data_IF_274477410324
#
_entry.id   IF_274477410324
#
_cell.length_a   1.000
_cell.length_b   1.000
_cell.length_c   1.000
_cell.angle_alpha   90.00
_cell.angle_beta   90.00
_cell.angle_gamma   90.00
#
_symmetry.space_group_name_H-M   'P 1'
#
loop_
_entity.id
_entity.type
_entity.pdbx_description
1 polymer ?
#
# COMPACT_ATOMS: atom_id res chain seq x y z
N UNK A 1 9.75 -35.92 -63.34
CA UNK A 1 9.34 -36.76 -64.13
C UNK A 1 8.02 -36.40 -64.85
N UNK A 2 8.34 -36.21 -65.61
CA UNK A 2 7.05 -35.80 -66.81
C UNK A 2 6.45 -36.69 -67.19
N UNK A 3 5.03 -36.68 -67.21
CA UNK A 3 4.51 -37.66 -67.69
C UNK A 3 2.94 -36.62 -68.34
N UNK A 4 3.48 -36.06 -70.02
CA UNK A 4 2.88 -36.59 -71.04
C UNK A 4 1.23 -36.34 -71.22
N UNK A 5 0.85 -35.55 -71.61
CA UNK A 5 -0.66 -34.89 -72.54
C UNK A 5 0.03 -35.65 -73.61
N UNK A 6 -1.21 -36.45 -73.91
CA UNK A 6 -1.83 -36.86 -75.63
C UNK A 6 -2.98 -36.37 -75.48
N UNK A 7 -3.60 -35.40 -76.38
CA UNK A 7 -4.50 -35.31 -77.25
C UNK A 7 -5.18 -36.13 -77.99
N UNK A 8 -6.02 -36.75 -78.05
CA UNK A 8 -6.77 -37.26 -79.81
C UNK A 8 -8.51 -36.83 -79.72
N UNK A 9 -7.90 -35.37 -80.78
CA UNK A 9 -9.35 -35.50 -81.51
C UNK A 9 -11.03 -35.79 -81.59
N UNK A 10 -11.58 -34.28 -81.64
CA UNK A 10 -13.05 -34.51 -81.61
C UNK A 10 -13.27 -35.25 -82.72
N UNK A 11 -14.65 -36.09 -82.41
CA UNK A 11 -15.58 -36.33 -83.61
C UNK A 11 -16.67 -35.54 -82.87
N UNK A 12 -17.49 -34.83 -83.61
CA UNK A 12 -18.90 -34.05 -83.61
C UNK A 12 -19.98 -35.15 -83.71
N UNK A 13 -21.24 -35.33 -83.01
CA UNK A 13 -22.23 -36.03 -82.79
C UNK A 13 -23.29 -34.55 -82.32
N UNK A 14 -24.16 -33.67 -82.79
CA UNK A 14 -25.09 -33.23 -82.31
C UNK A 14 -26.36 -33.86 -81.98
N UNK A 15 -26.67 -34.22 -80.88
CA UNK A 15 -28.12 -34.88 -80.31
C UNK A 15 -27.68 -35.14 -78.77
N UNK A 16 -27.40 -34.77 -77.81
CA UNK A 16 -27.86 -34.79 -76.35
C UNK A 16 -28.10 -33.63 -75.47
N UNK A 17 -28.40 -32.61 -76.41
CA UNK A 17 -29.14 -31.34 -75.23
C UNK A 17 -30.58 -31.61 -75.00
N UNK A 18 -30.92 -32.68 -74.69
CA UNK A 18 -32.28 -33.22 -74.57
C UNK A 18 -32.51 -33.80 -73.22
N UNK A 19 -31.12 -33.96 -72.36
CA UNK A 19 -31.58 -34.37 -71.11
C UNK A 19 -31.05 -34.05 -70.03
N UNK A 20 -30.57 -32.73 -69.79
CA UNK A 20 -30.55 -31.79 -68.76
C UNK A 20 -31.25 -30.96 -68.24
N UNK A 21 -32.84 -31.16 -68.76
CA UNK A 21 -33.90 -29.93 -68.13
C UNK A 21 -34.73 -30.48 -67.44
N UNK A 22 -34.45 -32.08 -66.51
CA UNK A 22 -35.19 -32.77 -65.65
C UNK A 22 -34.97 -33.08 -64.06
N UNK A 23 -33.66 -33.29 -64.52
CA UNK A 23 -32.90 -33.40 -63.13
C UNK A 23 -33.25 -31.90 -61.96
N UNK A 24 -33.08 -31.02 -62.39
CA UNK A 24 -33.18 -29.44 -61.41
C UNK A 24 -34.28 -29.25 -60.71
N UNK A 25 -35.53 -29.70 -61.04
CA UNK A 25 -37.32 -29.21 -60.75
C UNK A 25 -37.93 -30.17 -59.46
N UNK A 26 -36.94 -30.96 -59.21
CA UNK A 26 -37.22 -31.42 -57.66
C UNK A 26 -36.87 -31.56 -56.61
N UNK A 27 -36.46 -30.58 -55.91
CA UNK A 27 -35.76 -30.55 -54.93
C UNK A 27 -35.97 -29.52 -54.17
N UNK A 28 -37.19 -28.58 -54.42
CA UNK A 28 -37.84 -27.39 -53.61
C UNK A 28 -38.74 -28.16 -52.47
N UNK A 29 -39.17 -29.96 -52.54
CA UNK A 29 -40.44 -30.30 -51.33
C UNK A 29 -39.30 -30.68 -50.39
N UNK A 30 -40.08 -29.99 -49.02
CA UNK A 30 -39.28 -30.41 -48.04
C UNK A 30 -38.85 -29.42 -47.09
N UNK A 31 -38.75 -27.85 -46.86
CA UNK A 31 -38.53 -27.08 -45.71
C UNK A 31 -40.16 -27.08 -44.95
N UNK A 32 -39.78 -28.38 -44.04
CA UNK A 32 -40.82 -28.09 -43.30
C UNK A 32 -40.71 -27.03 -42.40
N UNK A 33 -41.77 -25.92 -42.00
CA UNK A 33 -41.99 -24.82 -41.40
C UNK A 33 -41.75 -24.97 -40.40
N UNK A 34 -40.69 -25.32 -39.43
CA UNK A 34 -40.25 -25.46 -38.26
C UNK A 34 -40.99 -24.27 -37.33
N UNK A 35 -41.53 -23.00 -37.70
CA UNK A 35 -42.48 -22.06 -36.64
C UNK A 35 -43.73 -22.33 -36.92
N UNK A 36 -44.31 -22.13 -36.15
CA UNK A 36 -45.74 -21.63 -36.13
C UNK A 36 -46.31 -20.70 -36.15
N UNK A 37 -45.69 -19.40 -36.07
CA UNK A 37 -46.23 -18.22 -36.39
C UNK A 37 -45.01 -17.51 -36.98
N UNK A 38 -45.50 -16.63 -37.35
CA UNK A 38 -45.22 -15.30 -38.73
C UNK A 38 -44.78 -14.26 -37.79
N UNK A 39 -43.22 -13.99 -37.98
CA UNK A 39 -42.63 -12.83 -37.48
C UNK A 39 -42.13 -12.02 -38.08
N UNK A 40 -42.70 -10.88 -38.14
CA UNK A 40 -42.73 -9.84 -39.34
C UNK A 40 -40.92 -9.42 -39.37
N UNK A 41 -40.28 -9.26 -39.80
CA UNK A 41 -38.94 -8.57 -40.22
C UNK A 41 -39.34 -6.97 -40.12
N UNK A 42 -38.67 -6.12 -38.82
CA UNK A 42 -38.51 -5.36 -38.80
C UNK A 42 -37.23 -4.57 -39.16
N UNK A 43 -36.45 -4.70 -40.71
CA UNK A 43 -35.11 -4.49 -40.93
C UNK A 43 -34.69 -2.62 -40.05
N UNK A 44 -35.39 -1.87 -39.86
CA UNK A 44 -35.53 -0.40 -39.63
C UNK A 44 -34.48 -0.29 -38.62
N UNK A 45 -35.00 -1.78 -37.31
CA UNK A 45 -33.81 -1.46 -36.28
C UNK A 45 -32.45 -1.87 -36.19
N UNK A 46 -32.27 -2.00 -37.52
CA UNK A 46 -30.78 -2.49 -37.70
C UNK A 46 -30.12 -1.66 -38.93
N UNK A 47 -30.81 -0.66 -39.54
CA UNK A 47 -30.58 0.04 -40.39
C UNK A 47 -29.08 0.95 -40.26
N UNK A 48 -28.96 1.41 -39.07
CA UNK A 48 -27.91 2.13 -38.41
C UNK A 48 -26.34 1.09 -37.49
N UNK A 49 -25.28 1.65 -37.98
CA UNK A 49 -24.27 1.25 -36.75
C UNK A 49 -24.65 2.03 -35.44
N UNK A 50 -24.87 1.03 -34.31
CA UNK A 50 -24.31 1.53 -32.91
C UNK A 50 -23.35 2.52 -33.29
N UNK A 51 -23.62 3.83 -32.75
CA UNK A 51 -22.72 4.47 -32.03
C UNK A 51 -21.71 3.79 -30.41
N UNK A 52 -20.72 4.27 -30.12
CA UNK A 52 -19.64 3.82 -28.66
C UNK A 52 -20.97 4.37 -28.09
N UNK A 53 -21.37 3.37 -26.73
CA UNK A 53 -21.96 3.92 -25.14
C UNK A 53 -21.52 4.87 -24.89
N UNK A 54 -21.77 6.38 -24.18
CA UNK A 54 -21.04 6.95 -23.35
C UNK A 54 -21.12 6.36 -21.85
N UNK A 55 -20.29 6.82 -20.91
CA UNK A 55 -20.17 6.19 -19.45
C UNK A 55 -21.85 6.36 -18.98
N UNK A 56 -22.26 7.09 -18.79
CA UNK A 56 -23.45 7.36 -18.72
C UNK A 56 -25.09 6.19 -19.40
N UNK A 57 -24.91 5.59 -20.51
CA UNK A 57 -25.58 4.16 -20.70
C UNK A 57 -24.66 2.98 -20.65
N UNK A 58 -23.51 3.39 -19.79
CA UNK A 58 -22.66 2.11 -19.37
C UNK A 58 -23.47 1.82 -18.32
N UNK A 59 -24.27 2.81 -17.36
CA UNK A 59 -23.89 3.02 -15.97
C UNK A 59 -25.55 2.91 -15.83
N UNK A 60 -26.54 2.45 -17.39
CA UNK A 60 -27.50 2.10 -17.03
C UNK A 60 -27.22 0.79 -16.67
N UNK A 61 -26.89 -0.18 -16.93
CA UNK A 61 -26.86 -1.25 -16.39
C UNK A 61 -25.68 -1.91 -15.31
N UNK A 62 -24.54 -0.91 -15.50
CA UNK A 62 -23.34 -1.05 -14.40
C UNK A 62 -23.43 0.02 -13.53
N UNK A 63 -24.41 0.01 -13.12
CA UNK A 63 -24.48 1.07 -12.00
C UNK A 63 -23.52 1.20 -10.75
N UNK A 64 -23.06 -0.36 -10.22
CA UNK A 64 -22.37 -0.36 -8.94
C UNK A 64 -20.92 -0.12 -9.32
N UNK A 65 -20.44 -0.62 -11.27
CA UNK A 65 -19.69 -0.09 -11.00
C UNK A 65 -18.97 1.38 -11.40
N UNK A 66 -20.15 1.89 -11.67
CA UNK A 66 -19.89 3.73 -12.55
C UNK A 66 -19.96 4.37 -10.77
N UNK A 67 -20.91 3.71 -9.37
CA UNK A 67 -20.80 4.39 -8.63
C UNK A 67 -19.61 4.44 -8.15
N UNK A 68 -18.73 2.98 -8.14
CA UNK A 68 -17.30 2.94 -7.67
C UNK A 68 -16.07 3.73 -8.17
N UNK A 69 -16.61 4.52 -9.57
CA UNK A 69 -15.35 5.15 -10.11
C UNK A 69 -15.96 6.26 -9.68
N UNK A 70 -17.41 6.62 -9.51
CA UNK A 70 -17.36 7.71 -8.89
C UNK A 70 -17.44 8.17 -7.88
N UNK A 71 -17.37 7.49 -6.71
CA UNK A 71 -16.79 7.32 -5.46
C UNK A 71 -15.25 7.26 -5.03
N UNK A 72 -14.71 6.73 -5.40
CA UNK A 72 -13.64 6.36 -5.54
C UNK A 72 -12.35 5.54 -6.67
N UNK A 73 -12.74 6.35 -7.84
CA UNK A 73 -11.82 5.84 -8.80
C UNK A 73 -11.01 6.57 -9.39
N UNK A 74 -10.58 8.36 -8.55
CA UNK A 74 -9.66 9.06 -8.69
C UNK A 74 -9.46 9.36 -10.39
N UNK A 75 -8.43 9.06 -10.64
CA UNK A 75 -7.93 8.94 -12.31
C UNK A 75 -8.33 8.52 -13.43
N UNK A 76 -9.02 7.69 -12.86
CA UNK A 76 -9.78 6.04 -13.86
C UNK A 76 -10.95 6.42 -13.92
N UNK A 77 -11.61 8.03 -13.76
CA UNK A 77 -13.05 8.19 -14.71
C UNK A 77 -13.03 8.93 -15.70
N UNK A 78 -12.86 7.92 -17.08
CA UNK A 78 -12.77 8.51 -18.03
C UNK A 78 -13.66 7.02 -19.18
N UNK A 79 -13.37 7.61 -20.45
CA UNK A 79 -14.58 6.67 -21.24
C UNK A 79 -14.17 5.18 -20.94
N UNK A 80 -15.30 4.04 -20.34
CA UNK A 80 -15.10 2.65 -20.11
C UNK A 80 -14.36 2.32 -21.86
N UNK A 81 -14.44 2.68 -22.18
CA UNK A 81 -13.65 2.40 -24.18
C UNK A 81 -12.36 2.58 -23.99
N UNK A 82 -11.63 3.23 -22.79
CA UNK A 82 -10.27 3.72 -22.96
C UNK A 82 -9.38 2.03 -22.37
N UNK A 83 -10.38 1.34 -21.34
CA UNK A 83 -9.32 0.15 -21.27
C UNK A 83 -10.58 -0.88 -21.78
N UNK A 84 -11.56 -0.85 -21.80
CA UNK A 84 -12.96 -1.92 -22.23
C UNK A 84 -13.04 -1.81 -23.72
N UNK A 85 -12.05 -2.13 -24.27
CA UNK A 85 -11.75 -2.44 -25.98
C UNK A 85 -13.08 -3.36 -26.67
N UNK A 86 -13.26 -4.47 -25.75
CA UNK A 86 -14.10 -5.53 -25.87
C UNK A 86 -14.92 -5.40 -24.69
N UNK A 87 -16.46 -5.61 -25.14
CA UNK A 87 -17.37 -5.42 -24.04
C UNK A 87 -18.41 -6.57 -24.24
N UNK A 88 -18.78 -7.40 -23.17
CA UNK A 88 -19.80 -8.37 -23.11
C UNK A 88 -19.10 -9.48 -24.27
N UNK A 89 -17.60 -9.63 -23.90
CA UNK A 89 -16.98 -10.82 -24.66
C UNK A 89 -16.90 -12.20 -23.55
N UNK A 90 -17.14 -11.84 -22.41
CA UNK A 90 -17.08 -13.03 -21.13
C UNK A 90 -17.72 -14.00 -21.70
N UNK A 91 -17.04 -15.42 -21.79
CA UNK A 91 -17.88 -16.85 -21.57
C UNK A 91 -17.68 -17.47 -20.52
N UNK A 92 -18.82 -17.38 -19.44
CA UNK A 92 -18.03 -19.21 -18.86
C UNK A 92 -17.62 -20.15 -19.05
N UNK A 93 -18.22 -20.47 -20.67
CA UNK A 93 -17.83 -22.15 -21.05
C UNK A 93 -16.40 -21.75 -21.57
N UNK A 94 -15.58 -20.88 -21.96
CA UNK A 94 -14.31 -20.55 -22.44
C UNK A 94 -13.66 -20.06 -21.21
N UNK A 95 -14.07 -19.45 -20.15
CA UNK A 95 -13.29 -19.11 -19.21
C UNK A 95 -12.22 -18.02 -19.70
N UNK A 96 -12.64 -16.98 -20.15
CA UNK A 96 -11.41 -16.29 -21.19
C UNK A 96 -11.54 -15.13 -20.25
N UNK A 97 -11.77 -14.79 -18.82
CA UNK A 97 -11.81 -13.52 -18.04
C UNK A 97 -10.33 -13.02 -18.10
N UNK A 98 -9.27 -13.56 -18.01
CA UNK A 98 -8.08 -13.08 -17.89
C UNK A 98 -7.39 -12.73 -19.30
N UNK A 99 -7.86 -13.44 -20.00
CA UNK A 99 -7.35 -12.69 -21.61
C UNK A 99 -7.84 -11.57 -21.75
N UNK A 100 -9.51 -11.03 -21.88
CA UNK A 100 -10.20 -10.10 -22.45
C UNK A 100 -9.85 -8.81 -21.26
N UNK A 101 -9.49 -9.26 -20.33
CA UNK A 101 -9.44 -7.83 -18.96
C UNK A 101 -8.52 -7.14 -19.57
N UNK A 102 -8.88 -5.75 -19.07
CA UNK A 102 -7.48 -4.56 -19.29
C UNK A 102 -6.51 -4.68 -18.35
N UNK A 103 -5.26 -4.35 -19.51
CA UNK A 103 -3.90 -4.94 -18.82
C UNK A 103 -3.08 -3.42 -18.16
N UNK A 104 -3.22 -2.93 -16.94
CA UNK A 104 -2.89 -2.34 -16.40
C UNK A 104 -1.29 -1.63 -16.86
N UNK A 105 -0.67 -2.60 -17.06
CA UNK A 105 0.34 -2.01 -18.02
C UNK A 105 0.30 -1.32 -18.87
N UNK A 106 -0.50 -1.07 -19.69
CA UNK A 106 -0.79 -0.30 -21.11
C UNK A 106 -0.86 1.20 -20.94
N UNK A 107 -0.71 1.72 -19.50
CA UNK A 107 -0.93 3.00 -19.09
C UNK A 107 0.05 2.88 -17.87
N UNK A 108 0.06 2.05 -16.97
CA UNK A 108 0.94 2.27 -15.64
C UNK A 108 2.51 1.36 -16.02
N UNK A 109 3.41 2.15 -15.39
CA UNK A 109 4.76 1.68 -14.95
C UNK A 109 4.67 0.68 -13.82
N UNK A 110 6.18 -0.15 -13.48
CA UNK A 110 5.82 -0.69 -12.25
C UNK A 110 6.29 0.03 -11.32
N UNK A 111 4.73 0.41 -10.94
CA UNK A 111 4.74 1.51 -9.06
C UNK A 111 5.57 0.90 -7.66
N UNK A 112 5.39 -0.62 -7.75
CA UNK A 112 5.49 -1.18 -6.94
C UNK A 112 6.96 -2.31 -6.93
N UNK A 113 7.56 -1.62 -7.70
CA UNK A 113 8.59 -2.40 -8.64
C UNK A 113 8.42 -4.13 -9.24
N UNK A 114 9.50 -4.30 -9.96
CA UNK A 114 9.37 -5.71 -10.82
C UNK A 114 8.49 -7.11 -9.89
N UNK A 115 9.03 -7.25 -8.47
CA UNK A 115 7.87 -8.38 -7.82
C UNK A 115 6.58 -8.16 -7.90
N UNK A 116 6.14 -7.07 -8.03
CA UNK A 116 4.47 -6.39 -7.31
C UNK A 116 3.87 -6.40 -9.04
N UNK A 117 3.55 -6.65 -10.28
CA UNK A 117 2.70 -7.17 -11.49
C UNK A 117 1.57 -7.44 -11.71
N UNK A 118 1.24 -8.07 -10.58
CA UNK A 118 -0.19 -8.44 -10.50
C UNK A 118 -1.37 -7.64 -9.86
N UNK A 119 -1.56 -6.16 -10.57
CA UNK A 119 -2.13 -5.18 -9.93
C UNK A 119 -3.18 -5.47 -9.45
N UNK A 120 -4.27 -6.10 -10.22
CA UNK A 120 -5.71 -6.42 -9.50
C UNK A 120 -5.99 -7.86 -8.58
N UNK A 121 -5.28 -7.98 -8.04
CA UNK A 121 -4.48 -8.94 -6.79
C UNK A 121 -5.06 -8.50 -5.77
N UNK A 122 -4.54 -7.01 -5.49
CA UNK A 122 -4.65 -6.01 -4.41
C UNK A 122 -5.42 -4.74 -5.03
N UNK A 123 -5.58 -4.18 -6.06
CA UNK A 123 -6.35 -3.62 -6.44
C UNK A 123 -7.88 -3.90 -6.81
N UNK A 124 -8.83 -2.83 -6.90
CA UNK A 124 -10.06 -3.02 -7.59
C UNK A 124 -9.59 -2.06 -9.34
N UNK A 125 -9.81 -2.11 -10.07
CA UNK A 125 -9.72 -1.11 -11.67
C UNK A 125 -10.84 -0.19 -11.43
N UNK A 126 -11.72 -0.31 -10.48
CA UNK A 126 -12.58 0.41 -10.87
C UNK A 126 -12.66 1.42 -9.36
N UNK A 127 -12.15 0.93 -8.04
CA UNK A 127 -11.62 1.76 -7.22
C UNK A 127 -10.16 1.45 -6.93
N UNK A 128 -9.11 1.99 -7.60
CA UNK A 128 -7.75 1.82 -7.33
C UNK A 128 -7.16 2.27 -5.83
N UNK A 129 -7.61 3.40 -5.90
CA UNK A 129 -7.40 3.87 -4.63
C UNK A 129 -7.85 3.16 -3.46
N UNK A 130 -8.75 2.20 -3.49
CA UNK A 130 -9.33 1.55 -2.06
C UNK A 130 -8.44 0.01 -2.04
N UNK A 131 -7.63 0.13 -1.40
CA UNK A 131 -6.51 -1.45 -1.33
C UNK A 131 -7.15 -2.04 -0.16
N UNK A 132 -7.84 -2.91 -0.57
CA UNK A 132 -8.36 -3.49 0.97
C UNK A 132 -7.30 -4.26 1.85
N UNK A 133 -7.18 -4.13 3.15
CA UNK A 133 -6.39 -5.13 3.96
C UNK A 133 -6.84 -6.41 4.12
N UNK A 134 -6.28 -7.26 3.05
CA UNK A 134 -6.92 -8.54 2.72
C UNK A 134 -5.67 -9.42 3.57
N UNK A 135 -6.05 -10.73 3.79
CA UNK A 135 -4.98 -11.72 4.53
C UNK A 135 -3.34 -11.93 3.71
N UNK A 136 -3.62 -11.49 2.21
CA UNK A 136 -2.66 -11.44 1.73
C UNK A 136 -1.72 -10.40 1.93
N UNK A 137 -1.98 -8.94 2.08
CA UNK A 137 -2.09 -7.67 1.74
C UNK A 137 -0.90 -7.88 3.38
N UNK A 138 -1.86 -8.19 4.07
CA UNK A 138 -1.47 -8.02 5.77
C UNK A 138 -0.03 -9.07 6.03
N UNK A 139 0.06 -10.20 5.34
CA UNK A 139 1.26 -10.94 5.35
C UNK A 139 2.47 -10.32 4.43
N UNK A 140 2.35 -9.37 3.32
CA UNK A 140 3.41 -9.53 2.80
C UNK A 140 4.14 -7.95 3.00
N UNK A 141 3.37 -7.21 4.20
CA UNK A 141 4.36 -5.90 4.25
C UNK A 141 5.60 -5.74 4.47
N UNK A 142 6.84 -6.89 4.91
CA UNK A 142 7.64 -7.30 4.96
C UNK A 142 8.12 -7.46 3.82
N UNK A 143 7.65 -7.69 2.02
CA UNK A 143 7.99 -8.03 1.40
C UNK A 143 8.46 -6.77 0.90
N UNK A 144 7.77 -5.67 0.85
CA UNK A 144 8.13 -4.20 0.25
C UNK A 144 8.96 -3.00 1.88
N UNK A 145 8.44 -3.81 2.95
CA UNK A 145 9.32 -2.97 4.29
C UNK A 145 9.81 -3.90 5.04
N UNK A 146 10.82 -4.16 4.44
CA UNK A 146 12.14 -4.89 4.41
C UNK A 146 12.73 -4.67 6.48
N UNK A 147 12.78 -3.16 6.25
CA UNK A 147 13.63 -2.52 7.40
C UNK A 147 12.64 -2.36 8.49
N UNK A 148 11.64 -2.15 8.12
CA UNK A 148 10.41 -2.09 9.38
C UNK A 148 10.27 -3.25 9.95
N UNK A 149 10.79 -4.48 9.24
CA UNK A 149 10.18 -6.09 9.47
C UNK A 149 11.53 -5.78 10.77
N UNK A 150 12.77 -5.68 9.91
CA UNK A 150 14.17 -5.85 10.90
C UNK A 150 14.61 -4.96 11.91
N UNK A 151 13.48 -4.03 11.78
CA UNK A 151 13.92 -2.75 13.71
C UNK A 151 13.07 -3.96 14.84
N UNK A 152 11.82 -4.14 14.41
CA UNK A 152 11.29 -4.95 15.59
C UNK A 152 11.61 -6.39 16.10
N UNK A 153 12.34 -6.62 14.99
CA UNK A 153 13.23 -7.90 15.24
C UNK A 153 14.49 -7.50 16.17
N UNK A 154 15.35 -6.73 15.45
CA UNK A 154 16.74 -6.27 16.11
C UNK A 154 16.44 -5.83 17.98
N UNK A 155 14.80 -4.93 17.40
CA UNK A 155 14.61 -4.14 18.41
C UNK A 155 13.46 -4.93 19.57
N UNK A 156 13.43 -5.60 20.27
CA UNK A 156 11.71 -6.43 20.36
C UNK A 156 11.59 -5.66 21.88
N UNK A 157 10.21 -5.63 21.44
CA UNK A 157 9.41 -4.95 22.25
C UNK A 157 7.61 -5.37 22.68
N UNK A 158 6.85 -5.02 22.91
CA UNK A 158 5.55 -5.23 23.01
C UNK A 158 5.16 -5.40 21.56
N UNK A 159 5.50 -4.28 20.62
CA UNK A 159 5.00 -4.09 19.18
C UNK A 159 5.58 -4.99 18.34
N UNK A 160 6.79 -5.64 19.12
CA UNK A 160 7.14 -7.27 18.49
C UNK A 160 6.13 -8.09 17.90
N UNK A 161 4.81 -8.20 18.86
CA UNK A 161 3.90 -9.36 18.81
C UNK A 161 2.73 -8.82 18.15
N UNK A 162 2.81 -7.75 18.03
CA UNK A 162 1.59 -6.60 17.57
C UNK A 162 1.62 -7.25 15.69
N UNK A 163 0.51 -7.59 15.08
CA UNK A 163 0.87 -7.36 13.34
C UNK A 163 0.38 -5.81 12.90
N UNK A 164 1.15 -6.00 11.72
CA UNK A 164 1.12 -4.62 11.30
C UNK A 164 0.04 -3.73 10.83
N UNK A 165 -1.10 -4.86 10.60
CA UNK A 165 -2.55 -4.06 10.31
C UNK A 165 -3.10 -3.69 11.37
N UNK A 166 -2.78 -3.94 12.68
CA UNK A 166 -3.37 -3.57 14.17
C UNK A 166 -2.93 -2.04 14.54
N UNK A 167 -2.46 -1.55 13.81
CA UNK A 167 -2.04 -0.28 13.42
C UNK A 167 -2.08 0.63 12.23
N UNK A 168 -1.76 0.00 11.31
CA UNK A 168 -1.92 0.65 9.59
C UNK A 168 -2.95 -0.29 8.91
N UNK A 169 -4.57 0.05 9.47
CA UNK A 169 -5.62 -0.10 9.28
C UNK A 169 -6.16 -0.28 7.68
N UNK A 170 -5.60 0.59 6.86
CA UNK A 170 -5.32 0.63 5.20
C UNK A 170 -3.80 0.72 4.50
N UNK A 171 -3.53 0.61 3.42
CA UNK A 171 -2.42 0.52 2.83
C UNK A 171 -1.89 2.12 2.59
N UNK A 172 -0.82 2.41 2.95
CA UNK A 172 -0.63 3.63 2.87
C UNK A 172 -0.89 4.50 4.45
N UNK A 173 -1.50 3.92 5.08
CA UNK A 173 -1.98 4.69 6.36
C UNK A 173 -1.03 4.88 7.61
N UNK A 174 -0.08 5.78 7.77
CA UNK A 174 0.65 6.34 9.07
C UNK A 174 -0.92 6.33 10.32
N UNK A 175 -0.55 5.63 11.21
CA UNK A 175 -1.04 5.37 12.18
C UNK A 175 -0.80 6.70 13.36
N UNK A 176 -1.84 7.67 14.19
CA UNK A 176 -1.39 8.13 15.39
C UNK A 176 -0.91 6.62 16.70
N UNK A 177 -0.28 7.25 17.83
CA UNK A 177 0.01 6.28 18.40
C UNK A 177 -0.71 6.79 19.40
N UNK A 178 -1.27 7.66 19.71
CA UNK A 178 -3.00 8.02 20.61
C UNK A 178 -3.80 7.03 20.52
N UNK A 179 -4.36 6.23 19.78
CA UNK A 179 -5.31 5.12 19.56
C UNK A 179 -5.07 3.74 20.82
N UNK A 180 -3.68 4.23 21.23
CA UNK A 180 -3.51 3.23 22.26
C UNK A 180 -2.51 3.49 23.60
N UNK A 181 -1.65 4.68 22.80
CA UNK A 181 -0.96 5.26 24.05
C UNK A 181 -1.77 6.66 24.68
N UNK A 182 -0.99 7.36 25.79
CA UNK A 182 -1.52 8.53 26.47
C UNK A 182 -0.28 9.21 26.42
N UNK A 183 -0.50 10.55 26.02
CA UNK A 183 0.90 11.69 26.21
C UNK A 183 1.79 11.47 27.92
N UNK A 184 3.03 11.73 27.63
CA UNK A 184 4.27 11.81 28.69
C UNK A 184 3.52 13.00 29.90
N UNK A 185 3.25 14.18 29.24
CA UNK A 185 2.20 14.84 29.73
C UNK A 185 0.88 15.26 29.24
N UNK A 186 0.16 16.24 29.75
CA UNK A 186 -1.33 16.86 29.67
C UNK A 186 -1.78 17.28 28.24
N UNK A 187 -0.38 18.15 27.48
CA UNK A 187 -0.66 18.37 25.94
C UNK A 187 0.48 18.46 25.40
N UNK A 188 0.71 16.84 25.50
CA UNK A 188 2.37 16.26 24.65
C UNK A 188 1.74 16.52 23.42
N UNK A 189 2.69 17.14 21.91
CA UNK A 189 1.96 16.72 20.20
C UNK A 189 2.28 15.84 20.27
N UNK A 190 1.98 15.13 19.65
CA UNK A 190 2.28 13.67 18.96
C UNK A 190 3.30 13.87 17.72
N UNK A 191 3.70 14.35 17.39
CA UNK A 191 5.02 15.12 16.32
C UNK A 191 5.85 15.01 17.14
N UNK A 192 6.09 15.19 18.67
CA UNK A 192 6.94 14.83 19.14
C UNK A 192 7.51 13.31 19.93
N UNK A 193 6.19 12.57 19.98
CA UNK A 193 6.86 11.06 19.80
C UNK A 193 7.95 10.64 19.22
N UNK A 194 8.28 10.77 17.73
CA UNK A 194 8.73 10.31 17.37
C UNK A 194 10.66 11.08 17.78
N UNK A 195 10.59 11.95 18.28
CA UNK A 195 12.08 12.55 18.37
C UNK A 195 12.63 11.63 19.76
N UNK A 196 12.07 10.76 20.61
CA UNK A 196 12.24 10.44 21.44
C UNK A 196 12.01 8.59 21.02
N UNK A 197 10.93 8.50 20.78
CA UNK A 197 10.69 6.64 20.88
C UNK A 197 10.51 6.70 19.05
N UNK A 198 11.55 6.03 18.12
CA UNK A 198 10.92 5.08 16.57
C UNK A 198 9.71 4.35 16.83
N UNK A 199 8.80 4.50 16.08
CA UNK A 199 7.87 3.62 15.94
C UNK A 199 8.03 2.09 15.93
N UNK A 200 9.40 1.50 15.60
CA UNK A 200 9.12 0.09 15.57
C UNK A 200 10.80 -0.46 16.25
N UNK A 201 10.65 0.76 16.87
CA UNK A 201 11.95 0.37 18.06
C UNK A 201 11.86 1.48 18.83
N UNK A 202 10.57 1.23 20.04
CA UNK A 202 10.19 2.45 20.86
C UNK A 202 11.22 2.29 21.80
N UNK A 203 12.21 1.29 22.43
CA UNK A 203 12.91 1.06 23.27
C UNK A 203 14.11 1.88 23.13
N UNK A 204 14.75 2.11 21.87
CA UNK A 204 15.79 3.00 21.77
C UNK A 204 15.47 4.30 21.51
N UNK A 205 15.68 4.93 22.68
CA UNK A 205 15.11 5.96 23.36
C UNK A 205 16.38 6.59 22.32
N UNK A 206 16.05 8.27 22.03
CA UNK A 206 16.60 9.15 21.60
C UNK A 206 16.17 10.27 21.84
N UNK A 207 16.52 11.34 22.11
CA UNK A 207 15.83 12.78 22.20
C UNK A 207 16.85 14.10 21.96
N UNK A 208 16.44 15.09 21.26
CA UNK A 208 16.80 16.30 20.57
C UNK A 208 17.50 17.01 21.88
N UNK A 209 18.93 17.74 21.57
CA UNK A 209 18.95 19.15 22.75
C UNK A 209 19.37 20.18 22.56
N UNK A 210 18.37 21.00 22.30
CA UNK A 210 18.11 21.40 23.63
C UNK A 210 16.43 20.51 24.07
N UNK A 211 15.98 19.18 25.01
CA UNK A 211 14.85 18.52 25.04
C UNK A 211 14.15 19.74 26.61
N UNK A 212 12.81 20.32 27.16
CA UNK A 212 12.58 20.31 27.77
C UNK A 212 12.66 19.50 29.58
N UNK A 213 13.46 19.80 30.34
CA UNK A 213 13.16 18.67 32.01
C UNK A 213 12.64 18.32 32.06
N UNK A 214 10.73 18.89 31.88
CA UNK A 214 9.74 18.27 32.56
C UNK A 214 9.17 17.08 31.36
N UNK A 215 9.94 17.04 30.13
CA UNK A 215 9.64 15.32 29.13
C UNK A 215 10.52 14.34 30.22
N UNK A 216 12.03 15.05 30.56
CA UNK A 216 12.37 13.93 31.27
C UNK A 216 11.47 13.20 32.90
N UNK A 217 11.23 14.56 33.09
CA UNK A 217 10.49 14.33 34.43
C UNK A 217 9.04 13.29 34.07
N UNK A 218 8.64 13.01 33.06
CA UNK A 218 7.15 12.22 33.04
C UNK A 218 7.83 10.63 33.45
N UNK A 219 9.10 10.36 32.83
CA UNK A 219 9.64 8.91 33.12
C UNK A 219 10.10 9.13 34.87
N UNK A 220 11.14 10.00 34.46
CA UNK A 220 11.86 10.16 35.98
C UNK A 220 11.19 11.30 37.16
N UNK A 221 9.91 10.98 37.31
CA UNK A 221 9.80 12.06 37.99
C UNK A 221 10.48 11.93 39.51
N UNK A 222 10.75 11.31 40.33
CA UNK A 222 11.69 11.48 41.48
C UNK A 222 12.63 12.21 41.52
N UNK A 223 13.57 11.72 39.69
CA UNK A 223 14.52 12.67 39.97
C UNK A 223 14.64 13.95 39.33
N UNK A 224 13.36 14.37 38.52
CA UNK A 224 12.64 15.46 38.07
C UNK A 224 12.16 16.61 39.44
N UNK A 225 11.84 16.33 40.61
CA UNK A 225 11.19 16.59 41.51
C UNK A 225 12.62 17.25 42.59
N UNK A 226 13.34 16.80 42.48
CA UNK A 226 14.87 16.68 43.73
C UNK A 226 15.36 17.84 42.17
N UNK A 227 15.73 17.91 41.30
CA UNK A 227 16.48 19.05 40.67
C UNK A 227 15.90 20.23 40.07
N UNK A 228 14.60 20.12 40.44
CA UNK A 228 13.78 21.62 40.36
C UNK A 228 13.64 22.34 42.18
N UNK A 229 14.47 21.71 43.07
CA UNK A 229 13.99 22.12 44.49
C UNK A 229 15.53 22.02 44.97
N UNK A 230 16.53 21.41 44.41
CA UNK A 230 17.85 21.37 44.58
C UNK A 230 18.45 22.93 44.82
N UNK A 231 19.16 23.14 45.96
CA UNK A 231 19.97 25.02 45.97
C UNK A 231 21.17 24.70 45.10
N UNK A 232 21.38 23.28 44.96
CA UNK A 232 23.19 23.67 43.90
C UNK A 232 22.65 24.02 42.48
N UNK A 233 23.69 24.72 41.80
CA UNK A 233 23.75 25.62 40.83
C UNK A 233 23.45 24.66 40.23
N UNK A 234 23.51 23.08 39.74
CA UNK A 234 23.11 22.13 38.80
C UNK A 234 21.28 22.27 38.37
N UNK A 235 20.63 23.03 39.68
CA UNK A 235 19.34 23.10 38.71
C UNK A 235 19.13 23.89 37.94
N UNK A 236 19.87 24.44 37.25
CA UNK A 236 20.11 25.48 36.06
C UNK A 236 20.90 24.41 35.31
N UNK A 237 21.00 23.62 34.69
CA UNK A 237 21.46 23.01 33.84
C UNK A 237 20.24 21.60 33.42
N UNK A 238 20.08 21.93 32.23
CA UNK A 238 18.58 20.69 31.39
C UNK A 238 19.32 19.62 31.61
N UNK A 239 18.59 18.15 32.28
CA UNK A 239 18.73 17.04 31.71
C UNK A 239 19.86 16.68 30.81
N UNK A 240 19.07 17.07 29.44
CA UNK A 240 19.87 16.43 28.31
C UNK A 240 21.16 17.52 28.01
N UNK A 241 21.88 18.60 28.77
CA UNK A 241 22.94 18.71 28.26
C UNK A 241 24.13 17.96 29.56
N UNK A 242 23.62 17.32 30.38
CA UNK A 242 24.70 16.22 30.94
C UNK A 242 24.45 14.75 30.32
N UNK A 243 23.34 14.62 30.40
CA UNK A 243 22.34 13.03 29.91
C UNK A 243 22.83 13.05 28.28
N UNK A 244 23.59 13.61 27.60
CA UNK A 244 24.03 13.81 26.33
C UNK A 244 23.91 12.14 25.19
N UNK A 245 23.66 12.72 24.01
CA UNK A 245 23.77 11.15 22.75
C UNK A 245 23.00 10.21 22.73
N UNK A 246 22.91 9.86 23.57
CA UNK A 246 22.23 8.35 24.30
C UNK A 246 21.43 8.41 25.41
N UNK A 247 20.13 8.03 25.88
CA UNK A 247 19.82 7.96 26.91
C UNK A 247 20.02 7.15 28.09
N UNK A 248 20.39 7.58 29.06
CA UNK A 248 20.98 6.89 30.16
C UNK A 248 22.64 7.24 30.03
N UNK A 249 23.34 7.87 29.54
CA UNK A 249 24.47 8.30 29.39
C UNK A 249 24.50 9.09 30.28
N UNK A 250 25.77 8.51 30.98
CA UNK A 250 25.96 9.42 32.58
C UNK A 250 27.48 10.14 32.39
N UNK A 251 27.67 11.58 32.41
CA UNK A 251 29.02 12.39 32.00
C UNK A 251 29.79 11.90 33.10
N UNK A 252 31.13 11.70 33.19
CA UNK A 252 32.04 12.14 34.39
C UNK A 252 32.08 13.49 34.76
N UNK A 253 31.97 13.52 36.10
CA UNK A 253 32.41 14.86 36.32
C UNK A 253 33.26 15.82 35.76
N UNK A 254 34.52 15.16 35.74
CA UNK A 254 36.02 15.66 34.77
C UNK A 254 35.82 16.14 33.58
N UNK A 255 34.61 15.72 32.85
CA UNK A 255 33.87 16.46 31.19
C UNK A 255 33.61 18.16 31.68
N UNK A 256 33.45 18.31 32.60
CA UNK A 256 33.02 19.50 32.98
C UNK A 256 33.67 20.47 33.75
N UNK A 257 33.88 19.85 35.06
CA UNK A 257 34.75 20.31 36.33
C UNK A 257 35.81 20.09 36.43
N UNK A 258 37.07 21.34 36.10
CA UNK A 258 38.26 21.01 36.62
C UNK A 258 38.56 21.10 37.74
N UNK A 259 38.99 19.68 38.50
CA UNK A 259 39.50 19.88 40.01
C UNK A 259 39.03 20.72 40.69
N UNK A 260 38.04 20.24 41.07
CA UNK A 260 37.01 21.53 42.38
C UNK A 260 37.60 20.68 43.35
N UNK A 261 38.96 19.86 43.58
CA UNK A 261 39.49 19.88 45.21
C UNK A 261 40.81 19.69 45.08
N UNK A 262 41.58 19.99 46.39
CA UNK A 262 43.05 19.66 45.99
C UNK A 262 43.61 18.28 45.73
N UNK A 263 44.56 18.24 44.99
CA UNK A 263 45.15 17.05 44.10
C UNK A 263 45.16 15.94 45.41
N UNK A 264 45.75 16.34 46.71
CA UNK A 264 45.98 15.66 47.72
C UNK A 264 43.89 14.66 47.87
N UNK A 265 43.30 15.58 47.73
CA UNK A 265 42.20 15.12 48.11
C UNK A 265 41.68 13.77 47.02
N UNK A 266 42.23 14.40 45.67
CA UNK A 266 41.32 13.83 44.48
C UNK A 266 41.83 12.19 43.88
N UNK A 267 43.16 12.23 44.65
CA UNK A 267 44.22 10.92 44.81
C UNK A 267 43.71 10.32 45.68
N UNK A 268 43.45 10.56 47.24
CA UNK A 268 42.82 10.01 48.10
C UNK A 268 41.65 9.35 47.67
N UNK A 269 40.13 10.18 46.70
CA UNK A 269 39.00 9.65 47.20
C UNK A 269 38.87 10.07 45.26
N UNK A 270 39.07 9.31 44.85
CA UNK A 270 38.83 9.13 43.00
C UNK A 270 37.44 9.08 42.19
N UNK A 271 36.65 8.72 43.17
CA UNK A 271 35.23 8.52 43.35
C UNK A 271 34.33 9.93 43.74
N UNK A 272 33.90 11.16 42.80
CA UNK A 272 33.13 11.97 43.85
C UNK A 272 31.86 11.71 44.29
N UNK A 273 31.21 10.97 44.08
CA UNK A 273 30.07 10.12 44.61
C UNK A 273 30.28 9.93 46.15
N UNK A 274 31.37 9.36 46.57
CA UNK A 274 31.94 9.09 47.71
C UNK A 274 31.37 10.07 48.39
N UNK A 275 30.92 11.42 48.48
CA UNK A 275 30.96 12.19 49.19
C UNK A 275 29.84 13.25 48.81
N UNK A 276 29.54 13.30 47.50
CA UNK A 276 29.00 14.16 46.93
C UNK A 276 27.28 13.63 46.74
N UNK A 277 27.11 12.37 46.95
CA UNK A 277 26.15 11.20 46.86
C UNK A 277 24.70 11.64 46.14
N UNK A 278 24.11 12.57 45.32
CA UNK A 278 23.30 12.66 44.34
C UNK A 278 23.80 14.21 43.56
N UNK A 279 23.86 14.23 42.39
CA UNK A 279 24.14 15.04 41.44
C UNK A 279 23.33 15.71 41.19
N UNK A 280 21.83 15.18 41.08
CA UNK A 280 20.67 16.42 40.90
C UNK A 280 19.90 17.05 42.34
N UNK A 281 20.96 16.65 43.66
CA UNK A 281 20.95 17.45 44.67
C UNK A 281 21.90 17.37 45.62
N UNK A 282 22.94 18.40 45.04
CA UNK A 282 24.35 18.17 45.50
C UNK A 282 24.04 19.11 46.66
N UNK A 283 24.59 18.97 47.66
CA UNK A 283 25.05 19.90 49.28
C UNK A 283 25.27 21.00 48.45
N UNK A 284 24.59 22.02 48.77
CA UNK A 284 25.05 23.67 48.23
C UNK A 284 25.30 24.01 49.74
N UNK A 285 26.85 24.49 49.80
CA UNK A 285 27.49 25.23 51.05
C UNK A 285 26.75 26.73 50.69
N UNK A 286 26.00 27.05 51.21
CA UNK A 286 25.41 28.25 52.02
C UNK A 286 26.13 29.27 51.81
#
# INVERSE_FOLDING_TARGET
MKKKVCSALAKSSWLSLLLLGVVLAASTAFAAKVATVDIPVKAELYATMPAPLSPVQCAQCHNTVFGALKDAGGRHRFDCQQCHKTIHAYNPKKGNYDEIMPKCASCHTEIHGPANKDCSTCHNPHSPGKVAMTPRLVNTCATCHPAQKEELVKFPSKHSKVSCDRCHTSHGYIPTCFNCHKPHYKEQPIETCLKCHPVHQPKSIHYPSPEPAQTCGACHGKIYEKWKKTPSKHAKVNCATCHRDKHGYVPQCTECHKAPHPKSILDRFPKCLGCHLDVHDLPSMK
#
